data_IF_897237285610
#
_entry.id   IF_897237285610
#
_cell.length_a   1.000
_cell.length_b   1.000
_cell.length_c   1.000
_cell.angle_alpha   90.00
_cell.angle_beta   90.00
_cell.angle_gamma   90.00
#
_symmetry.space_group_name_H-M   'P 1'
#
loop_
_entity.id
_entity.type
_entity.pdbx_description
1 polymer ?
#
# COMPACT_ATOMS: atom_id res chain seq x y z
N UNK A 1 -12.69 -10.51 -3.56
CA UNK A 1 -11.56 -11.49 -4.39
C UNK A 1 -10.95 -10.59 -5.93
N UNK A 2 -9.86 -10.56 -5.84
CA UNK A 2 -9.42 -10.30 -7.09
C UNK A 2 -9.34 -10.91 -7.76
N UNK A 3 -9.42 -10.93 -8.86
CA UNK A 3 -9.56 -11.19 -10.01
C UNK A 3 -8.29 -11.30 -10.66
N UNK A 4 -7.40 -12.25 -10.61
CA UNK A 4 -6.11 -12.46 -11.20
C UNK A 4 -6.14 -13.22 -12.48
N UNK A 5 -5.56 -11.92 -13.52
CA UNK A 5 -5.42 -12.53 -15.07
C UNK A 5 -4.16 -12.73 -15.01
N UNK A 6 -3.66 -13.31 -16.23
CA UNK A 6 -2.19 -13.02 -16.90
C UNK A 6 -1.46 -11.70 -17.12
N UNK A 7 -2.33 -10.94 -17.48
CA UNK A 7 -2.27 -8.78 -17.17
C UNK A 7 -2.19 -8.37 -15.87
N UNK A 8 -2.11 -9.13 -14.84
CA UNK A 8 -1.94 -8.77 -13.33
C UNK A 8 -0.63 -8.09 -12.69
N UNK A 9 -0.39 -7.14 -12.60
CA UNK A 9 0.61 -6.97 -12.29
C UNK A 9 1.32 -7.57 -11.20
N UNK A 10 2.27 -7.29 -10.44
CA UNK A 10 3.44 -8.00 -8.70
C UNK A 10 2.81 -6.69 -7.98
N UNK A 11 1.73 -6.37 -6.96
CA UNK A 11 2.32 -5.57 -5.81
C UNK A 11 2.72 -6.15 -4.84
N UNK A 12 3.79 -5.73 -4.19
CA UNK A 12 4.64 -5.81 -2.93
C UNK A 12 4.69 -4.87 -1.76
N UNK A 13 4.11 -5.15 -0.92
CA UNK A 13 4.04 -3.74 -0.11
C UNK A 13 4.64 -4.46 1.38
N UNK A 14 5.72 -3.55 1.94
CA UNK A 14 7.05 -3.77 2.64
C UNK A 14 6.91 -2.51 3.84
N UNK A 15 6.97 -3.23 4.96
CA UNK A 15 7.00 -2.16 6.18
C UNK A 15 8.73 -2.35 6.73
N UNK A 16 9.02 -1.17 7.19
CA UNK A 16 10.49 -1.61 7.68
C UNK A 16 9.98 -1.55 9.25
N UNK A 17 11.39 -1.63 10.03
CA UNK A 17 11.31 -1.29 11.57
C UNK A 17 11.75 0.22 11.57
N UNK A 18 11.42 0.40 13.01
CA UNK A 18 12.32 1.85 13.47
C UNK A 18 13.78 2.02 13.47
N UNK A 19 14.49 1.25 13.14
CA UNK A 19 16.01 1.29 12.70
C UNK A 19 15.83 2.05 11.48
N UNK A 20 15.38 1.69 10.33
CA UNK A 20 15.86 2.42 9.14
C UNK A 20 15.14 3.40 9.06
N UNK A 21 16.11 4.36 8.61
CA UNK A 21 16.01 6.28 8.27
C UNK A 21 15.00 6.23 7.11
N UNK A 22 14.49 7.02 7.22
CA UNK A 22 13.16 7.58 5.98
C UNK A 22 14.19 7.84 5.31
N UNK A 23 15.37 8.59 4.98
CA UNK A 23 16.15 8.70 3.79
C UNK A 23 16.45 7.65 2.98
N UNK A 24 16.41 6.07 3.78
CA UNK A 24 17.21 4.91 2.83
C UNK A 24 15.47 3.93 2.28
N UNK A 25 14.20 4.91 2.33
CA UNK A 25 13.18 4.20 1.95
C UNK A 25 13.15 4.14 0.70
N UNK A 26 13.33 5.15 0.15
CA UNK A 26 13.79 5.56 -1.31
C UNK A 26 14.63 4.24 -2.92
N UNK A 27 16.18 4.09 -1.62
CA UNK A 27 17.17 3.44 -2.56
C UNK A 27 16.41 1.82 -1.70
N UNK A 28 15.72 1.38 -0.82
CA UNK A 28 15.04 0.03 -0.47
C UNK A 28 14.13 -0.13 -1.60
N UNK A 29 13.27 0.59 -2.06
CA UNK A 29 12.50 0.56 -2.90
C UNK A 29 12.75 -0.14 -3.75
N UNK A 30 13.79 0.99 -4.45
CA UNK A 30 14.57 1.00 -5.77
C UNK A 30 15.44 -0.64 -6.27
N UNK A 31 15.91 -0.58 -5.32
CA UNK A 31 16.62 -2.46 -5.09
C UNK A 31 15.85 -3.98 -4.81
N UNK A 32 14.71 -3.48 -3.67
CA UNK A 32 13.54 -4.40 -3.90
C UNK A 32 13.19 -4.48 -5.60
N UNK A 33 12.77 -3.50 -6.48
CA UNK A 33 11.99 -3.69 -7.66
C UNK A 33 13.21 -4.62 -8.52
N UNK A 34 14.37 -3.98 -8.26
CA UNK A 34 15.23 -4.33 -8.99
C UNK A 34 15.41 -6.24 -9.07
N UNK A 35 15.76 -6.60 -7.51
CA UNK A 35 15.89 -7.56 -7.52
C UNK A 35 14.50 -8.49 -7.86
N UNK A 36 13.47 -8.19 -7.49
CA UNK A 36 12.24 -8.96 -7.71
C UNK A 36 11.57 -8.81 -9.11
N UNK A 37 12.40 -7.94 -10.17
CA UNK A 37 12.32 -8.01 -11.68
C UNK A 37 13.10 -9.00 -11.93
N UNK A 38 14.28 -9.14 -11.46
CA UNK A 38 15.35 -10.20 -12.08
C UNK A 38 14.90 -11.50 -11.37
N UNK A 39 14.17 -11.68 -10.33
CA UNK A 39 13.78 -12.96 -9.83
C UNK A 39 12.34 -14.00 -10.77
N UNK A 40 11.35 -12.82 -10.54
CA UNK A 40 10.31 -12.94 -11.17
C UNK A 40 10.28 -12.96 -12.79
N UNK A 41 11.35 -12.16 -13.40
CA UNK A 41 11.33 -12.23 -14.61
C UNK A 41 10.38 -11.43 -15.43
N UNK A 42 10.05 -10.43 -14.83
CA UNK A 42 8.77 -9.52 -15.52
C UNK A 42 9.01 -8.01 -14.86
N UNK A 43 8.33 -6.71 -15.43
CA UNK A 43 8.83 -5.51 -15.01
C UNK A 43 7.70 -4.98 -14.72
N UNK A 44 6.84 -5.68 -14.15
CA UNK A 44 5.73 -5.30 -13.96
C UNK A 44 4.87 -5.21 -12.49
N UNK A 45 6.14 -4.58 -11.48
CA UNK A 45 6.49 -5.12 -10.41
C UNK A 45 6.39 -3.81 -9.12
N UNK A 46 5.27 -3.64 -8.68
CA UNK A 46 5.24 -2.00 -8.02
C UNK A 46 5.58 -2.43 -6.34
N UNK A 47 6.47 -2.18 -5.78
CA UNK A 47 6.68 -1.89 -4.18
C UNK A 47 6.43 -0.92 -3.83
N UNK A 48 5.58 -0.86 -2.61
CA UNK A 48 5.10 0.17 -1.63
C UNK A 48 5.74 -0.06 -0.82
N UNK A 49 6.27 1.16 0.15
CA UNK A 49 6.84 1.46 1.57
C UNK A 49 5.53 1.55 2.35
N UNK A 50 5.01 1.11 3.48
CA UNK A 50 3.91 1.20 4.13
C UNK A 50 4.65 2.10 5.39
N UNK A 51 5.70 2.33 5.38
CA UNK A 51 5.63 3.38 6.43
C UNK A 51 5.55 4.84 6.14
N UNK A 52 5.59 5.28 4.99
CA UNK A 52 4.81 6.43 4.22
C UNK A 52 3.44 6.06 3.32
N UNK A 53 3.06 5.61 3.43
CA UNK A 53 1.69 5.08 2.37
C UNK A 53 0.89 5.98 3.05
N UNK A 54 -0.07 5.89 2.41
CA UNK A 54 -1.48 6.61 2.91
C UNK A 54 -2.02 5.58 4.29
N UNK A 55 -3.23 6.51 4.41
CA UNK A 55 -4.35 5.66 5.38
C UNK A 55 -4.92 4.41 4.65
N UNK A 56 -5.61 4.75 3.23
CA UNK A 56 -6.51 3.40 3.03
C UNK A 56 -5.65 2.43 2.41
N UNK A 57 -4.32 2.65 1.55
CA UNK A 57 -3.23 1.52 1.44
C UNK A 57 -2.83 0.84 2.22
N UNK A 58 -2.43 1.60 3.62
CA UNK A 58 -2.52 0.94 4.64
C UNK A 58 -3.32 -0.43 5.19
N UNK A 59 -4.46 0.39 5.28
CA UNK A 59 -5.80 -0.36 5.46
C UNK A 59 -6.39 -1.82 4.73
N UNK A 60 -6.16 -1.61 3.40
CA UNK A 60 -6.23 -2.25 2.00
C UNK A 60 -4.92 -3.38 2.42
N UNK A 61 -4.18 -3.15 2.28
CA UNK A 61 -3.05 -4.38 2.74
C UNK A 61 -2.82 -5.04 3.82
N UNK A 62 -3.39 -4.50 5.26
CA UNK A 62 -3.36 -4.64 6.68
C UNK A 62 -4.83 -6.09 6.63
N UNK A 63 -6.07 -5.61 5.48
CA UNK A 63 -7.16 -6.05 4.93
C UNK A 63 -7.05 -7.35 4.34
N UNK A 64 -6.42 -7.35 2.59
CA UNK A 64 -6.26 -7.81 1.87
C UNK A 64 -5.07 -8.53 1.20
N UNK A 65 -3.42 -7.94 1.91
CA UNK A 65 -2.50 -8.64 1.70
C UNK A 65 -2.49 -9.77 1.90
N UNK A 66 -1.45 -10.70 1.25
CA UNK A 66 -0.90 -11.82 1.44
C UNK A 66 0.29 -11.71 2.65
N UNK A 67 0.74 -12.39 3.48
CA UNK A 67 1.88 -12.26 4.38
C UNK A 67 2.83 -13.48 4.17
N UNK A 68 3.57 -12.68 3.38
CA UNK A 68 4.63 -13.39 2.88
C UNK A 68 6.05 -13.56 4.07
N UNK A 69 6.07 -12.52 4.82
CA UNK A 69 7.02 -12.48 6.10
C UNK A 69 6.82 -11.91 6.75
N UNK A 70 6.82 -11.94 8.06
CA UNK A 70 7.04 -11.12 9.65
C UNK A 70 8.40 -10.98 10.39
N UNK A 71 8.37 -10.11 11.13
CA UNK A 71 9.45 -10.40 11.71
C UNK A 71 9.30 -10.54 12.94
N UNK A 72 7.84 -10.67 13.61
CA UNK A 72 7.49 -11.17 14.73
C UNK A 72 5.46 -10.99 15.09
N UNK A 73 4.86 -11.13 15.51
CA UNK A 73 3.29 -11.36 15.62
C UNK A 73 2.99 -9.83 16.11
N UNK A 74 3.97 -9.23 17.04
CA UNK A 74 3.41 -8.04 17.77
C UNK A 74 3.76 -6.97 17.16
N UNK A 75 4.80 -7.09 15.76
CA UNK A 75 4.77 -5.88 14.83
C UNK A 75 3.53 -5.96 13.75
N UNK A 76 3.23 -7.37 13.39
CA UNK A 76 2.39 -7.59 12.69
C UNK A 76 1.10 -6.74 13.32
N UNK A 77 0.63 -7.22 14.17
CA UNK A 77 -0.42 -6.80 15.55
C UNK A 77 -0.55 -4.84 15.07
N UNK A 78 0.75 -4.75 15.63
CA UNK A 78 0.78 -2.88 15.95
C UNK A 78 0.69 -2.44 14.46
N UNK A 79 1.48 -3.15 13.06
CA UNK A 79 0.85 -3.05 11.89
C UNK A 79 -0.93 -2.34 11.86
N UNK A 80 -1.69 -3.47 12.10
CA UNK A 80 -2.66 -3.84 11.54
C UNK A 80 -3.39 -2.75 12.20
N UNK A 81 -3.63 -3.25 13.31
CA UNK A 81 -3.78 -2.07 14.71
C UNK A 81 -4.22 -0.64 14.11
N UNK A 82 -2.17 -0.23 13.99
CA UNK A 82 -2.82 1.26 13.17
C UNK A 82 -3.53 1.55 11.88
N UNK A 83 -3.48 0.31 10.79
CA UNK A 83 -3.46 0.99 9.70
C UNK A 83 -5.25 0.87 9.62
N UNK A 84 -5.84 0.23 10.79
CA UNK A 84 -7.32 -0.01 11.08
C UNK A 84 -7.60 1.65 11.49
N UNK A 85 -7.25 2.07 12.63
CA UNK A 85 -7.42 3.64 13.34
C UNK A 85 -7.59 4.06 12.14
N UNK A 86 -6.39 4.97 11.72
CA UNK A 86 -5.81 5.70 10.94
C UNK A 86 -6.73 5.96 9.60
N UNK A 87 -7.31 4.78 8.73
CA UNK A 87 -8.42 4.21 8.38
C UNK A 87 -9.30 4.93 8.68
N UNK A 88 -10.28 4.72 9.65
CA UNK A 88 -11.62 5.46 10.33
C UNK A 88 -11.44 6.36 10.12
N UNK A 89 -10.18 7.21 11.43
CA UNK A 89 -9.74 8.56 11.64
C UNK A 89 -10.47 9.65 10.16
N UNK A 90 -9.61 9.13 9.14
CA UNK A 90 -9.78 9.75 8.00
C UNK A 90 -10.97 10.04 7.05
N UNK A 91 -11.67 8.67 7.35
CA UNK A 91 -12.57 8.12 6.25
C UNK A 91 -14.24 9.56 6.34
N UNK A 92 -14.31 10.43 7.51
CA UNK A 92 -14.70 11.72 7.09
C UNK A 92 -14.68 12.70 5.77
N UNK A 93 -12.72 12.49 6.25
CA UNK A 93 -12.03 13.29 4.76
C UNK A 93 -12.25 13.12 3.37
N UNK A 94 -12.21 12.01 3.52
CA UNK A 94 -12.38 10.96 2.27
C UNK A 94 -13.99 10.52 1.61
N UNK A 95 -14.70 10.83 2.67
CA UNK A 95 -15.72 11.01 2.17
C UNK A 95 -16.74 12.78 1.94
N UNK A 96 -15.93 13.99 2.32
CA UNK A 96 -16.00 14.79 1.90
C UNK A 96 -15.11 14.95 0.33
N UNK A 97 -14.21 14.58 0.56
CA UNK A 97 -13.31 14.31 -1.28
C UNK A 97 -14.20 13.77 -2.38
N UNK A 98 -14.37 12.66 -1.91
CA UNK A 98 -15.28 11.66 -2.70
C UNK A 98 -16.61 12.44 -3.00
N UNK A 99 -17.29 13.21 -2.50
CA UNK A 99 -18.65 13.59 -2.42
C UNK A 99 -18.49 15.40 -3.77
N UNK A 100 -16.99 15.71 -3.75
CA UNK A 100 -16.52 17.15 -3.95
C UNK A 100 -16.08 16.46 -5.70
N UNK A 101 -15.16 15.20 -5.76
CA UNK A 101 -14.77 15.02 -6.92
C UNK A 101 -16.19 14.44 -7.54
N UNK A 102 -17.21 13.80 -7.37
CA UNK A 102 -18.38 13.43 -8.16
C UNK A 102 -19.29 14.73 -8.63
N UNK A 103 -19.44 15.13 -7.66
CA UNK A 103 -19.82 16.79 -8.03
C UNK A 103 -19.03 17.39 -9.38
N UNK A 104 -17.57 17.57 -9.50
CA UNK A 104 -16.95 17.74 -10.27
C UNK A 104 -17.25 16.90 -12.06
N UNK A 105 -17.05 15.74 -11.98
CA UNK A 105 -17.30 15.09 -13.08
C UNK A 105 -18.43 14.61 -13.51
N UNK A 106 -19.58 14.76 -12.85
CA UNK A 106 -21.25 15.54 -12.87
C UNK A 106 -21.47 16.46 -13.88
N UNK A 107 -20.24 17.40 -13.34
CA UNK A 107 -20.67 18.94 -14.15
C UNK A 107 -19.57 19.04 -15.44
N UNK A 108 -18.99 18.19 -15.80
CA UNK A 108 -17.80 18.27 -17.06
C UNK A 108 -18.86 17.43 -17.88
N UNK A 109 -19.71 16.07 -17.99
CA UNK A 109 -20.39 16.06 -18.83
C UNK A 109 -21.40 17.15 -19.71
N UNK A 110 -21.25 18.14 -20.45
CA UNK A 110 -21.82 18.70 -21.23
C UNK A 110 -21.14 18.84 -22.65
#
# INVERSE_FOLDING_TARGET
>A
MAITTFLSDVDVAVLFNDQVGVDKYGDAQISLISDLMLIFKRSDIDVAILNQAPPLMKFIVAGQGELIFKINDMARIKFIVAARREYFDTEPIRRVQNQALSKRYSSQDI
#
